data_IF_419144374514
#
_entry.id   IF_419144374514
#
_cell.length_a   1.000
_cell.length_b   1.000
_cell.length_c   1.000
_cell.angle_alpha   90.00
_cell.angle_beta   90.00
_cell.angle_gamma   90.00
#
_symmetry.space_group_name_H-M   'P 1'
#
loop_
_entity.id
_entity.type
_entity.pdbx_description
1 polymer ?
#
# COMPACT_ATOMS: atom_id res chain seq x y z
N UNK A 1 4.29 78.52 31.18
CA UNK A 1 3.49 76.68 30.72
C UNK A 1 4.53 76.36 29.88
N UNK A 2 5.29 75.21 29.98
CA UNK A 2 5.67 74.52 29.07
C UNK A 2 5.10 74.06 27.94
N UNK A 3 5.30 73.77 26.93
CA UNK A 3 5.16 72.72 25.39
C UNK A 3 6.00 73.39 24.32
N UNK A 4 6.96 71.71 24.04
CA UNK A 4 7.64 71.85 22.71
C UNK A 4 7.00 71.64 21.63
N UNK A 5 7.65 72.26 20.89
CA UNK A 5 7.73 72.59 19.26
C UNK A 5 7.82 70.30 18.57
N UNK A 6 6.93 70.22 17.94
CA UNK A 6 6.95 69.06 17.19
C UNK A 6 7.99 69.22 16.09
N UNK A 7 9.17 68.39 15.71
CA UNK A 7 9.99 67.89 15.17
C UNK A 7 9.37 67.24 13.44
N UNK A 8 9.33 67.38 12.89
CA UNK A 8 9.02 66.87 11.67
C UNK A 8 10.12 65.38 11.22
N UNK A 9 8.89 64.14 11.24
CA UNK A 9 10.44 62.76 10.87
C UNK A 9 10.25 62.61 9.47
N UNK A 10 11.64 62.71 9.06
CA UNK A 10 12.35 62.40 8.11
C UNK A 10 11.51 61.26 7.18
N UNK A 11 10.82 61.32 6.05
CA UNK A 11 10.36 59.96 5.56
C UNK A 11 11.29 59.75 4.99
N UNK A 12 11.66 58.36 5.36
CA UNK A 12 12.84 56.70 4.96
C UNK A 12 11.29 56.55 3.79
N UNK A 13 12.21 56.25 2.49
CA UNK A 13 11.70 55.48 1.70
C UNK A 13 12.69 54.15 1.89
N UNK A 14 11.99 52.78 2.28
CA UNK A 14 12.18 51.63 2.25
C UNK A 14 11.83 50.87 1.29
N UNK A 15 12.54 50.53 0.13
CA UNK A 15 12.57 49.83 -0.93
C UNK A 15 12.52 48.84 -0.85
N UNK A 16 11.35 48.08 -0.36
CA UNK A 16 10.88 46.96 -0.59
C UNK A 16 11.63 45.73 -1.28
N UNK A 17 12.66 45.69 -1.47
CA UNK A 17 12.79 44.59 -2.63
C UNK A 17 12.23 43.36 -2.66
N UNK A 18 11.05 42.93 -2.72
CA UNK A 18 10.67 41.75 -2.95
C UNK A 18 11.59 40.96 -4.03
N UNK A 19 12.57 40.25 -3.15
CA UNK A 19 13.41 38.71 -3.80
C UNK A 19 11.82 37.84 -3.92
N UNK A 20 11.67 37.46 -4.79
CA UNK A 20 10.77 36.39 -5.58
C UNK A 20 12.13 35.38 -5.50
N UNK A 21 11.71 34.51 -4.49
CA UNK A 21 12.46 33.26 -4.19
C UNK A 21 12.36 32.39 -5.25
N UNK A 22 12.75 32.10 -6.37
CA UNK A 22 12.74 31.07 -7.41
C UNK A 22 12.54 29.58 -6.40
N UNK A 23 11.68 29.11 -6.52
CA UNK A 23 11.46 27.80 -5.95
C UNK A 23 12.19 27.13 -7.02
N UNK A 24 13.56 26.59 -6.38
CA UNK A 24 14.45 25.70 -6.84
C UNK A 24 13.44 24.69 -7.65
N UNK A 25 13.98 24.23 -8.77
CA UNK A 25 13.60 22.75 -9.18
C UNK A 25 14.04 21.70 -8.29
N UNK A 26 12.73 21.16 -7.48
CA UNK A 26 13.30 20.27 -6.26
C UNK A 26 13.53 19.17 -6.98
N UNK A 27 14.84 18.60 -6.81
CA UNK A 27 16.05 17.98 -7.16
C UNK A 27 14.70 16.37 -7.44
N UNK A 28 14.79 15.94 -8.13
CA UNK A 28 14.28 14.12 -7.96
C UNK A 28 14.73 13.73 -7.37
N UNK A 29 14.61 13.23 -5.95
CA UNK A 29 15.55 12.34 -5.10
C UNK A 29 15.42 11.01 -6.01
N UNK A 30 16.65 10.15 -6.65
CA UNK A 30 17.28 9.17 -7.03
C UNK A 30 16.46 7.85 -6.23
N UNK A 31 15.55 7.05 -6.74
CA UNK A 31 15.02 6.14 -5.78
C UNK A 31 15.77 5.08 -5.84
N UNK A 32 16.37 4.20 -4.21
CA UNK A 32 17.32 3.57 -4.40
C UNK A 32 16.55 2.14 -4.28
N UNK A 33 16.69 1.27 -4.93
CA UNK A 33 15.80 -0.39 -4.77
C UNK A 33 16.69 -1.18 -3.66
N UNK A 34 15.71 -2.15 -3.57
CA UNK A 34 14.87 -2.45 -2.83
C UNK A 34 14.69 -1.00 -1.65
N UNK A 35 13.62 -0.35 -2.16
CA UNK A 35 13.00 0.88 -0.83
C UNK A 35 11.35 0.60 -0.72
N UNK A 36 10.67 -0.31 -1.55
CA UNK A 36 9.23 -0.31 -0.98
C UNK A 36 8.48 -0.67 1.00
N UNK A 37 8.84 -1.90 0.62
CA UNK A 37 8.12 -2.53 1.46
C UNK A 37 9.44 -3.24 2.32
N UNK A 38 10.58 -3.33 1.78
CA UNK A 38 11.76 -3.46 2.66
C UNK A 38 13.17 -2.98 2.20
N UNK A 39 14.06 -2.65 2.89
CA UNK A 39 15.30 -2.39 2.65
C UNK A 39 16.15 -3.18 2.69
N UNK A 40 17.75 -3.06 1.80
CA UNK A 40 18.59 -3.72 1.79
C UNK A 40 19.15 -4.37 3.18
N UNK A 41 19.16 -3.47 4.58
CA UNK A 41 19.43 -3.80 5.43
C UNK A 41 18.27 -4.71 6.17
N UNK A 42 17.13 -4.36 5.85
CA UNK A 42 16.11 -5.32 6.68
C UNK A 42 16.26 -7.05 5.67
N UNK A 43 16.29 -6.63 4.34
CA UNK A 43 16.83 -8.23 3.84
C UNK A 43 17.86 -8.95 4.14
N UNK A 44 18.88 -7.77 5.00
CA UNK A 44 19.80 -8.76 5.78
C UNK A 44 19.51 -9.38 7.11
N UNK A 45 18.82 -8.53 7.51
CA UNK A 45 17.97 -8.78 9.12
C UNK A 45 17.27 -10.10 8.82
N UNK A 46 16.66 -10.20 7.62
CA UNK A 46 15.62 -11.26 7.60
C UNK A 46 16.20 -12.67 7.15
N UNK A 47 17.91 -12.38 6.40
CA UNK A 47 18.34 -13.57 6.32
C UNK A 47 19.24 -13.84 7.77
N UNK A 48 19.87 -13.37 8.49
CA UNK A 48 20.33 -13.99 9.87
C UNK A 48 19.18 -14.37 10.25
N UNK A 49 17.95 -13.69 10.62
CA UNK A 49 16.76 -14.33 11.41
C UNK A 49 16.21 -15.74 10.75
N UNK A 50 16.18 -16.27 9.79
CA UNK A 50 16.28 -17.47 8.87
C UNK A 50 17.48 -18.35 9.30
N UNK A 51 18.58 -17.55 9.55
CA UNK A 51 19.68 -18.52 9.89
C UNK A 51 19.83 -18.85 11.61
N UNK A 52 19.13 -18.25 12.35
CA UNK A 52 19.08 -18.11 13.78
C UNK A 52 17.60 -18.59 14.29
N UNK A 53 16.30 -18.74 14.02
CA UNK A 53 15.38 -19.85 14.07
C UNK A 53 14.70 -20.14 12.99
N UNK A 54 14.52 -21.27 13.94
CA UNK A 54 13.96 -22.56 13.25
C UNK A 54 12.12 -22.09 12.46
N UNK A 55 11.52 -21.43 13.09
CA UNK A 55 10.57 -20.88 13.07
C UNK A 55 10.43 -19.96 11.52
N UNK A 56 11.52 -19.04 11.23
CA UNK A 56 12.21 -17.97 10.36
C UNK A 56 12.53 -19.15 9.27
N UNK A 57 13.19 -20.10 9.39
CA UNK A 57 13.55 -21.12 8.51
C UNK A 57 12.43 -22.04 7.31
N UNK A 58 11.51 -22.42 8.76
CA UNK A 58 10.13 -22.91 8.04
C UNK A 58 9.38 -21.67 7.25
N UNK A 59 9.01 -20.89 7.72
CA UNK A 59 7.92 -19.61 7.52
C UNK A 59 9.32 -19.32 5.65
N UNK A 60 10.11 -19.40 5.40
CA UNK A 60 10.99 -19.25 4.33
C UNK A 60 10.79 -20.68 3.34
N UNK A 61 10.85 -22.01 3.78
CA UNK A 61 10.42 -22.62 3.10
C UNK A 61 9.35 -22.61 2.62
N UNK A 62 8.17 -21.96 2.96
CA UNK A 62 6.88 -21.83 2.70
C UNK A 62 7.09 -20.77 1.71
N UNK A 63 7.72 -19.82 1.68
CA UNK A 63 8.04 -18.74 0.64
C UNK A 63 8.46 -19.29 -0.72
N UNK A 64 9.62 -20.52 -0.74
CA UNK A 64 10.15 -20.95 -1.48
C UNK A 64 9.44 -21.87 -2.14
N UNK A 65 8.52 -22.29 -1.43
CA UNK A 65 7.35 -23.62 -2.01
C UNK A 65 6.46 -23.18 -2.65
N UNK A 66 5.73 -21.55 -2.48
CA UNK A 66 4.65 -20.79 -3.62
C UNK A 66 5.60 -20.38 -4.92
N UNK A 67 6.90 -20.39 -4.12
CA UNK A 67 7.55 -19.83 -5.86
C UNK A 67 7.84 -20.31 -6.73
N UNK A 68 8.05 -21.63 -6.12
CA UNK A 68 8.11 -22.69 -7.17
C UNK A 68 6.85 -23.54 -7.68
N UNK A 69 5.78 -23.39 -6.91
CA UNK A 69 4.63 -24.00 -7.68
C UNK A 69 4.26 -23.53 -8.71
N UNK A 70 3.89 -24.59 -10.09
CA UNK A 70 3.14 -24.18 -11.28
C UNK A 70 1.97 -22.82 -11.06
N UNK A 71 1.85 -21.90 -11.91
CA UNK A 71 1.72 -20.76 -12.18
C UNK A 71 -0.08 -20.55 -11.54
N UNK A 72 -0.64 -21.18 -10.79
CA UNK A 72 -1.84 -21.29 -10.46
C UNK A 72 -2.53 -20.24 -10.08
N UNK A 73 -1.81 -19.81 -8.90
CA UNK A 73 -1.90 -18.19 -8.33
C UNK A 73 -1.01 -17.10 -9.29
N UNK A 74 -1.20 -16.65 -9.90
CA UNK A 74 -0.02 -15.69 -10.73
C UNK A 74 0.24 -14.83 -9.98
N UNK A 75 -0.65 -13.97 -9.12
CA UNK A 75 -0.30 -12.59 -8.20
C UNK A 75 0.73 -13.02 -6.53
N UNK A 76 0.18 -13.91 -6.10
CA UNK A 76 0.69 -14.58 -4.87
C UNK A 76 1.78 -15.29 -5.49
N UNK A 77 2.17 -16.11 -6.53
CA UNK A 77 3.56 -16.90 -7.38
C UNK A 77 4.46 -15.70 -7.28
N UNK A 78 4.22 -14.45 -7.88
CA UNK A 78 5.39 -13.19 -8.54
C UNK A 78 5.63 -13.19 -7.04
N UNK A 79 4.78 -12.69 -6.04
CA UNK A 79 5.18 -12.03 -5.17
C UNK A 79 6.24 -13.16 -4.40
N UNK A 80 5.96 -14.09 -3.95
CA UNK A 80 6.96 -14.94 -3.23
C UNK A 80 8.23 -14.79 -4.53
N UNK A 81 7.93 -15.35 -5.39
CA UNK A 81 9.11 -15.44 -6.23
C UNK A 81 10.13 -14.10 -5.96
N UNK A 82 9.90 -13.07 -5.83
CA UNK A 82 10.40 -12.00 -6.14
C UNK A 82 11.05 -11.43 -4.41
N UNK A 83 10.42 -12.37 -3.55
CA UNK A 83 11.02 -12.33 -2.15
C UNK A 83 11.96 -13.56 -2.07
N UNK A 84 11.88 -14.68 -2.79
CA UNK A 84 12.52 -15.47 -2.72
C UNK A 84 13.76 -15.32 -3.37
N UNK A 85 14.03 -14.38 -4.51
CA UNK A 85 14.98 -13.85 -5.32
C UNK A 85 15.47 -12.71 -4.15
N UNK A 86 14.81 -11.95 -3.28
CA UNK A 86 15.71 -11.13 -2.37
C UNK A 86 16.35 -11.53 -1.61
N UNK A 87 15.79 -12.57 -0.98
CA UNK A 87 16.51 -13.17 0.24
C UNK A 87 17.50 -13.67 -0.16
N UNK A 88 17.28 -14.89 -1.55
CA UNK A 88 18.56 -15.67 -1.72
C UNK A 88 19.42 -15.40 -2.26
N UNK A 89 19.58 -14.56 -3.32
CA UNK A 89 19.96 -13.92 -4.57
C UNK A 89 20.01 -15.05 -5.50
N UNK A 90 19.16 -16.30 -5.66
CA UNK A 90 19.05 -16.71 -6.75
C UNK A 90 18.46 -16.78 -8.43
N UNK A 91 19.13 -16.21 -9.37
CA UNK A 91 19.41 -15.22 -10.35
C UNK A 91 17.82 -15.94 -11.01
N UNK A 92 17.61 -17.50 -10.81
CA UNK A 92 16.52 -17.89 -11.22
C UNK A 92 15.01 -17.14 -10.99
N UNK A 93 14.92 -17.18 -9.63
CA UNK A 93 13.84 -16.21 -9.19
C UNK A 93 13.55 -15.08 -9.74
N UNK A 94 14.74 -14.40 -9.85
CA UNK A 94 14.74 -13.01 -10.27
C UNK A 94 14.75 -12.70 -11.93
N UNK A 95 14.81 -13.94 -12.83
CA UNK A 95 14.93 -13.75 -13.77
C UNK A 95 13.03 -14.06 -14.44
N UNK A 96 12.50 -14.90 -13.85
CA UNK A 96 10.99 -15.34 -13.68
C UNK A 96 10.02 -14.12 -13.53
N UNK A 97 10.69 -13.35 -12.68
CA UNK A 97 10.07 -12.06 -12.35
C UNK A 97 10.39 -10.81 -13.27
N UNK A 98 11.56 -10.68 -14.11
CA UNK A 98 11.63 -10.03 -14.76
C UNK A 98 10.77 -10.50 -16.22
N UNK A 99 10.93 -12.09 -16.75
CA UNK A 99 10.20 -12.05 -17.31
C UNK A 99 8.84 -11.72 -17.69
N UNK A 100 8.29 -12.00 -16.44
CA UNK A 100 7.15 -11.92 -16.46
C UNK A 100 6.56 -10.40 -16.42
N UNK A 101 7.26 -9.39 -15.79
CA UNK A 101 6.58 -7.62 -15.65
C UNK A 101 7.31 -7.26 -16.97
N UNK A 102 8.40 -7.76 -17.56
CA UNK A 102 8.38 -7.33 -19.23
C UNK A 102 7.68 -7.83 -19.92
N UNK A 103 6.98 -9.10 -19.94
CA UNK A 103 5.70 -9.81 -20.89
C UNK A 103 4.41 -8.89 -20.80
N UNK A 104 3.95 -8.94 -19.47
CA UNK A 104 2.79 -8.03 -19.25
C UNK A 104 2.43 -6.23 -19.65
N UNK A 105 4.12 -5.87 -19.30
CA UNK A 105 4.14 -4.20 -19.80
C UNK A 105 4.22 -4.31 -21.25
N UNK A 106 4.57 -5.12 -22.20
CA UNK A 106 4.62 -5.46 -23.58
C UNK A 106 3.37 -5.61 -23.72
N UNK A 107 2.81 -6.28 -23.72
CA UNK A 107 1.33 -6.53 -23.78
C UNK A 107 0.10 -5.95 -23.38
N UNK A 108 0.27 -4.81 -22.15
CA UNK A 108 -1.00 -4.31 -21.64
C UNK A 108 -0.74 -2.60 -22.17
N UNK A 109 0.66 -2.23 -22.17
CA UNK A 109 0.78 -0.84 -22.43
C UNK A 109 -0.40 -0.15 -23.68
N UNK A 110 -0.08 -1.09 -25.14
CA UNK A 110 -0.97 -0.48 -26.09
C UNK A 110 -2.53 -0.49 -26.07
N UNK A 111 -2.49 -1.25 -24.67
CA UNK A 111 -4.35 -1.11 -24.72
C UNK A 111 -4.05 0.09 -23.61
N UNK A 112 -3.84 0.41 -22.91
CA UNK A 112 -4.31 1.93 -22.44
C UNK A 112 -3.84 2.69 -23.34
N UNK A 113 -2.63 3.11 -24.20
CA UNK A 113 -2.80 4.13 -24.68
C UNK A 113 -3.93 4.01 -26.41
N UNK A 114 -4.83 3.15 -26.32
CA UNK A 114 -5.55 2.95 -27.28
C UNK A 114 -6.85 3.13 -26.25
N UNK A 115 -6.71 3.58 -25.13
CA UNK A 115 -7.93 3.49 -23.55
C UNK A 115 -8.89 4.81 -24.13
N UNK A 116 -10.08 4.53 -24.55
CA UNK A 116 -11.25 4.80 -24.11
C UNK A 116 -11.95 5.41 -23.25
N UNK A 117 -11.32 6.14 -22.08
CA UNK A 117 -11.44 5.60 -20.34
C UNK A 117 -13.13 6.37 -20.35
N UNK A 118 -13.81 7.37 -21.18
CA UNK A 118 -14.56 7.15 -20.33
C UNK A 118 -15.83 6.22 -21.18
N UNK A 119 -15.63 5.32 -21.95
CA UNK A 119 -16.61 4.36 -22.22
C UNK A 119 -15.69 2.99 -20.86
N UNK A 120 -15.01 2.96 -20.53
CA UNK A 120 -14.20 2.26 -19.51
C UNK A 120 -13.63 2.56 -18.45
N UNK A 121 -14.76 3.17 -17.09
CA UNK A 121 -13.70 3.84 -16.73
C UNK A 121 -13.11 3.23 -15.82
N UNK A 122 -13.14 1.92 -15.46
CA UNK A 122 -12.44 0.90 -14.33
C UNK A 122 -11.45 0.28 -15.05
N UNK A 123 -11.14 0.67 -16.36
CA UNK A 123 -10.26 -0.34 -16.97
C UNK A 123 -8.77 -0.05 -16.05
N UNK A 124 -8.31 -1.27 -16.06
CA UNK A 124 -7.01 -1.89 -15.14
C UNK A 124 -7.05 -1.18 -13.47
N UNK A 125 -8.25 -0.83 -13.04
CA UNK A 125 -8.64 -0.45 -11.87
C UNK A 125 -8.24 -1.64 -10.91
N UNK A 126 -8.69 -3.00 -10.98
CA UNK A 126 -8.07 -3.86 -9.81
C UNK A 126 -7.37 -4.80 -10.78
N UNK A 127 -5.94 -4.78 -11.37
CA UNK A 127 -4.61 -4.84 -11.50
C UNK A 127 -4.11 -5.27 -9.89
N UNK A 128 -3.15 -6.15 -9.85
CA UNK A 128 -2.06 -6.40 -8.87
C UNK A 128 -1.14 -5.24 -8.68
N UNK A 129 -1.41 -4.03 -8.66
CA UNK A 129 -0.54 -3.11 -9.08
C UNK A 129 0.84 -2.88 -8.11
N UNK A 130 0.09 -2.88 -6.27
CA UNK A 130 0.93 -3.07 -5.77
C UNK A 130 2.26 -4.00 -5.64
N UNK A 131 2.00 -5.32 -5.74
CA UNK A 131 2.39 -6.40 -5.89
C UNK A 131 3.41 -6.58 -7.89
N UNK A 132 2.91 -5.99 -8.57
CA UNK A 132 3.90 -5.79 -9.47
C UNK A 132 5.18 -4.57 -9.26
N UNK A 133 4.95 -3.62 -8.89
CA UNK A 133 5.56 -2.38 -8.11
C UNK A 133 6.74 -3.13 -7.05
N UNK A 134 6.26 -3.71 -6.17
CA UNK A 134 6.93 -4.45 -5.10
C UNK A 134 7.69 -5.89 -5.70
N UNK A 135 7.54 -6.69 -6.84
CA UNK A 135 8.34 -7.69 -7.17
C UNK A 135 9.28 -6.73 -8.33
N UNK A 136 8.93 -5.87 -9.02
CA UNK A 136 10.07 -4.70 -9.68
C UNK A 136 10.97 -4.36 -9.11
N UNK A 137 10.40 -3.53 -7.24
CA UNK A 137 11.64 -2.99 -6.45
C UNK A 137 12.66 -4.09 -5.90
N UNK A 138 11.89 -5.37 -5.36
CA UNK A 138 12.78 -6.30 -5.19
C UNK A 138 13.81 -6.72 -6.09
N UNK A 139 13.31 -7.05 -7.85
CA UNK A 139 14.30 -7.56 -8.61
C UNK A 139 14.90 -6.45 -9.79
N UNK A 140 14.92 -5.26 -9.14
CA UNK A 140 14.97 -3.94 -10.09
C UNK A 140 16.58 -4.04 -10.31
N UNK A 141 17.74 -5.05 -10.29
CA UNK A 141 19.21 -5.45 -10.79
C UNK A 141 19.25 -6.12 -11.69
N UNK A 142 17.72 -7.02 -12.27
CA UNK A 142 17.37 -7.87 -13.34
C UNK A 142 17.26 -7.18 -14.39
N UNK A 143 16.72 -6.25 -14.81
CA UNK A 143 16.18 -5.60 -15.63
C UNK A 143 17.14 -4.96 -16.03
N UNK A 144 17.48 -4.74 -17.35
CA UNK A 144 18.22 -3.94 -18.60
C UNK A 144 17.61 -1.81 -18.28
N UNK A 145 18.44 -1.28 -18.99
CA UNK A 145 17.96 0.04 -18.47
C UNK A 145 16.50 0.01 -19.41
N UNK A 146 16.61 -0.38 -20.94
CA UNK A 146 15.37 -0.18 -21.20
C UNK A 146 14.33 -0.63 -21.08
N UNK A 147 14.59 -2.18 -20.51
CA UNK A 147 13.50 -2.83 -19.77
C UNK A 147 13.10 -2.24 -18.39
N UNK A 148 13.67 -1.37 -17.56
CA UNK A 148 13.17 -0.32 -16.58
C UNK A 148 12.22 0.33 -17.40
N UNK A 149 12.73 1.34 -18.18
CA UNK A 149 11.91 2.37 -18.68
C UNK A 149 10.43 1.93 -18.67
N UNK A 150 10.63 0.85 -19.68
CA UNK A 150 9.18 -0.03 -20.30
C UNK A 150 7.77 -0.32 -19.50
N UNK A 151 8.90 -0.78 -17.80
CA UNK A 151 8.32 -1.58 -16.83
C UNK A 151 7.49 -0.13 -16.51
N UNK A 152 8.53 0.67 -15.85
CA UNK A 152 8.29 1.91 -15.05
C UNK A 152 7.09 2.94 -15.84
N UNK A 153 7.23 2.90 -17.20
CA UNK A 153 6.53 3.64 -18.38
C UNK A 153 4.96 2.79 -18.01
N UNK A 154 4.65 1.40 -18.14
CA UNK A 154 3.53 0.72 -18.16
C UNK A 154 2.57 0.50 -16.24
N UNK A 155 3.47 0.87 -15.57
CA UNK A 155 3.05 1.30 -13.95
C UNK A 155 2.23 2.14 -14.08
N UNK A 156 3.36 4.01 -14.57
CA UNK A 156 2.91 4.90 -13.90
C UNK A 156 1.80 5.30 -15.22
N UNK A 157 1.43 4.50 -16.34
CA UNK A 157 0.53 4.77 -17.38
C UNK A 157 -0.84 3.74 -16.75
N UNK A 158 -0.88 2.99 -16.23
CA UNK A 158 -1.73 2.35 -15.34
C UNK A 158 -2.45 3.04 -14.16
N UNK A 159 -1.30 3.36 -13.44
CA UNK A 159 -1.62 4.40 -12.29
C UNK A 159 -2.62 5.81 -12.72
N UNK A 160 -1.78 6.39 -13.63
CA UNK A 160 -2.63 7.35 -13.98
C UNK A 160 -4.26 7.03 -14.50
N UNK A 161 -4.00 5.99 -15.06
CA UNK A 161 -5.34 5.32 -15.64
C UNK A 161 -6.19 5.45 -14.85
N UNK A 162 -6.35 4.78 -13.74
CA UNK A 162 -6.63 4.99 -12.60
C UNK A 162 -7.25 5.66 -11.83
N UNK A 163 -6.13 6.86 -11.80
CA UNK A 163 -6.60 8.44 -10.95
C UNK A 163 -8.00 9.08 -12.20
N UNK A 164 -7.82 8.83 -13.36
CA UNK A 164 -8.69 9.56 -14.19
C UNK A 164 -9.92 8.78 -13.88
N UNK A 165 -9.71 7.48 -14.42
CA UNK A 165 -10.60 6.99 -14.12
C UNK A 165 -11.74 6.97 -12.81
N UNK A 166 -11.48 7.22 -12.01
CA UNK A 166 -11.89 7.48 -10.48
C UNK A 166 -12.58 9.31 -10.61
N UNK A 167 -12.39 9.74 -11.20
CA UNK A 167 -12.90 11.05 -12.06
C UNK A 167 -14.16 11.05 -12.50
N UNK A 168 -14.28 9.84 -13.11
CA UNK A 168 -15.13 9.35 -13.89
C UNK A 168 -16.47 8.52 -13.02
N UNK A 169 -16.13 7.64 -12.94
CA UNK A 169 -16.98 6.35 -12.12
C UNK A 169 -15.99 6.12 -10.20
N UNK A 170 -17.24 6.49 -9.37
CA UNK A 170 -16.53 5.90 -8.14
C UNK A 170 -17.23 4.61 -7.53
N UNK A 171 -16.89 3.73 -6.26
CA UNK A 171 -17.68 2.71 -5.77
C UNK A 171 -17.36 2.77 -4.75
N UNK A 172 -17.31 2.05 -3.81
CA UNK A 172 -17.49 1.72 -2.34
C UNK A 172 -16.35 2.48 -1.68
N UNK A 173 -16.20 2.83 -0.24
CA UNK A 173 -15.04 3.19 0.23
C UNK A 173 -13.60 2.43 0.56
N UNK A 174 -13.87 1.18 0.74
CA UNK A 174 -12.76 0.35 0.77
C UNK A 174 -12.36 -0.10 -0.82
N UNK A 175 -13.03 0.26 -1.58
CA UNK A 175 -12.62 -0.68 -2.91
C UNK A 175 -11.34 0.85 -3.86
N UNK A 176 -12.60 2.05 -3.46
CA UNK A 176 -11.75 3.33 -3.41
C UNK A 176 -10.49 3.81 -2.63
N UNK A 177 -10.03 3.26 -1.53
CA UNK A 177 -9.15 3.12 -0.79
C UNK A 177 -8.24 2.49 -1.22
N UNK A 178 -8.51 0.99 -1.77
CA UNK A 178 -7.47 -0.03 -2.29
C UNK A 178 -6.85 0.74 -3.48
N UNK A 179 -7.48 1.43 -4.40
CA UNK A 179 -6.83 2.13 -5.56
C UNK A 179 -5.98 2.70 -5.11
N UNK A 180 -6.09 3.49 -4.06
CA UNK A 180 -5.19 4.44 -3.73
C UNK A 180 -4.28 4.19 -3.02
N UNK A 181 -4.26 2.93 -2.47
CA UNK A 181 -3.03 2.17 -1.89
C UNK A 181 -2.37 1.59 -3.00
N UNK A 182 -3.16 0.83 -4.06
CA UNK A 182 -2.05 0.53 -5.10
C UNK A 182 -1.33 1.96 -5.79
N UNK A 183 -2.43 2.60 -6.04
CA UNK A 183 -1.53 4.25 -6.94
C UNK A 183 -0.41 4.51 -6.21
N UNK A 184 -0.04 4.76 -4.99
CA UNK A 184 0.36 5.10 -3.90
C UNK A 184 1.79 4.37 -3.74
N UNK A 185 1.64 3.00 -3.89
CA UNK A 185 2.69 1.94 -3.92
C UNK A 185 3.38 1.69 -4.74
N UNK A 186 2.37 2.10 -6.10
CA UNK A 186 3.70 2.33 -7.60
C UNK A 186 4.23 3.99 -7.76
N UNK A 187 3.29 4.62 -7.23
CA UNK A 187 4.10 6.15 -6.60
C UNK A 187 5.37 6.48 -5.83
N UNK A 188 5.64 5.70 -4.94
CA UNK A 188 6.71 5.24 -4.35
C UNK A 188 8.05 4.69 -4.57
N UNK A 189 7.26 3.42 -5.43
CA UNK A 189 8.47 2.70 -6.08
C UNK A 189 9.13 3.38 -7.46
N UNK A 190 8.24 4.21 -7.87
CA UNK A 190 8.75 5.31 -8.89
C UNK A 190 9.34 6.20 -8.65
N UNK A 191 9.27 6.83 -7.55
CA UNK A 191 9.41 8.02 -6.87
C UNK A 191 8.33 9.07 -7.19
N UNK A 192 7.48 9.14 -8.03
CA UNK A 192 6.50 9.44 -8.96
C UNK A 192 5.68 10.78 -7.79
N UNK A 193 6.16 11.67 -7.63
CA UNK A 193 5.33 12.48 -6.62
C UNK A 193 3.72 12.80 -6.93
N UNK A 194 3.08 12.96 -8.21
CA UNK A 194 1.82 13.09 -8.67
C UNK A 194 0.95 12.23 -8.24
N UNK A 195 1.61 10.51 -8.05
CA UNK A 195 1.08 9.02 -7.67
C UNK A 195 0.79 8.97 -6.01
N UNK A 196 2.06 9.63 -5.58
CA UNK A 196 2.14 9.40 -3.93
C UNK A 196 1.56 10.43 -3.46
N UNK A 197 1.29 11.80 -4.08
CA UNK A 197 0.76 12.93 -3.88
C UNK A 197 -0.88 12.77 -3.54
N UNK A 198 -1.67 12.12 -4.76
CA UNK A 198 -2.68 11.90 -4.78
C UNK A 198 -3.48 10.99 -3.95
N UNK A 199 -2.53 9.37 -3.57
CA UNK A 199 -2.63 8.11 -2.49
C UNK A 199 -3.00 8.91 -0.94
N UNK A 200 -1.79 9.59 -1.11
CA UNK A 200 -2.20 10.39 0.74
C UNK A 200 -3.39 11.82 0.82
N UNK A 201 -3.53 12.46 -0.36
CA UNK A 201 -3.91 13.54 0.10
C UNK A 201 -5.11 14.03 -0.93
N UNK A 202 -5.72 12.91 -1.63
CA UNK A 202 -7.29 12.98 -2.68
C UNK A 202 -7.84 13.52 -1.36
N UNK A 203 -8.89 14.19 -1.21
CA UNK A 203 -9.80 14.13 -0.30
C UNK A 203 -11.26 13.74 -1.36
N UNK A 204 -11.07 13.25 -2.88
CA UNK A 204 -12.42 12.85 -3.24
C UNK A 204 -13.47 14.16 -3.80
N UNK A 205 -13.62 14.07 -5.08
CA UNK A 205 -14.43 15.13 -5.19
C UNK A 205 -15.61 15.21 -5.36
N UNK A 206 -16.43 13.95 -4.82
CA UNK A 206 -18.12 14.07 -4.61
C UNK A 206 -17.97 12.03 -3.88
N UNK A 207 -19.17 12.01 -3.13
CA UNK A 207 -20.01 10.59 -2.96
C UNK A 207 -18.48 9.73 -1.94
N UNK A 208 -18.77 8.57 -2.19
CA UNK A 208 -17.98 7.64 -1.59
C UNK A 208 -15.99 8.13 -1.81
N UNK A 209 -16.18 9.04 -2.45
CA UNK A 209 -14.51 8.87 -3.35
C UNK A 209 -13.63 9.56 -2.90
N UNK A 210 -13.26 9.26 -1.00
CA UNK A 210 -12.90 10.14 -1.07
C UNK A 210 -11.54 8.63 0.06
N UNK A 211 -10.45 8.62 -0.47
CA UNK A 211 -9.72 7.41 -0.92
C UNK A 211 -8.25 8.13 -0.68
N UNK A 212 -7.83 9.02 -0.40
CA UNK A 212 -6.61 9.66 0.24
C UNK A 212 -6.34 9.29 1.47
N UNK A 213 -5.19 8.73 1.57
CA UNK A 213 -4.88 7.67 2.89
C UNK A 213 -5.67 8.76 4.35
N UNK A 214 -4.77 10.09 4.16
CA UNK A 214 -5.13 11.07 5.46
C UNK A 214 -6.62 11.24 5.68
N UNK A 215 -7.43 11.22 4.37
CA UNK A 215 -8.88 11.70 4.13
C UNK A 215 -9.88 10.11 4.35
N UNK A 216 -9.08 8.89 4.31
CA UNK A 216 -10.08 8.06 4.48
C UNK A 216 -10.24 7.86 5.82
N UNK A 217 -9.36 7.99 6.83
CA UNK A 217 -8.75 7.88 8.23
C UNK A 217 -9.52 9.07 8.40
N UNK A 218 -9.79 10.09 8.33
CA UNK A 218 -10.89 11.48 8.87
C UNK A 218 -12.27 10.80 8.70
N UNK A 219 -12.37 10.20 7.24
CA UNK A 219 -14.30 9.79 6.71
C UNK A 219 -14.50 8.76 7.32
N UNK A 220 -13.66 7.29 7.59
CA UNK A 220 -14.34 6.25 8.00
C UNK A 220 -14.16 5.96 8.39
N UNK A 221 -13.50 6.34 9.19
CA UNK A 221 -13.08 5.44 10.74
C UNK A 221 -13.47 6.08 11.73
N UNK A 222 -14.69 7.14 11.91
CA UNK A 222 -15.58 8.33 12.46
C UNK A 222 -15.80 8.15 14.33
N UNK A 223 -15.94 7.06 14.63
CA UNK A 223 -15.16 7.01 16.16
C UNK A 223 -13.60 6.46 16.93
N UNK A 224 -12.82 6.74 16.28
CA UNK A 224 -11.13 6.71 15.98
C UNK A 224 -11.06 5.23 15.97
N UNK A 225 -11.97 3.95 15.99
CA UNK A 225 -11.69 2.50 16.04
C UNK A 225 -12.23 1.89 14.90
N UNK A 226 -13.12 1.80 14.25
CA UNK A 226 -14.14 0.81 13.04
C UNK A 226 -13.98 1.43 12.16
N UNK A 227 -13.77 0.76 10.72
CA UNK A 227 -13.99 1.19 9.76
C UNK A 227 -15.39 1.63 9.24
N UNK A 228 -15.75 2.26 8.77
CA UNK A 228 -17.06 2.50 8.66
C UNK A 228 -18.13 1.20 7.80
N UNK A 229 -17.57 0.45 7.60
CA UNK A 229 -18.46 -0.64 6.89
C UNK A 229 -18.08 -2.12 7.49
N UNK A 230 -18.35 -3.02 6.80
CA UNK A 230 -18.45 -4.52 7.12
C UNK A 230 -17.10 -4.93 7.46
N UNK A 231 -16.30 -5.07 8.99
CA UNK A 231 -15.36 -5.16 9.59
C UNK A 231 -14.54 -6.34 8.44
N UNK A 232 -15.08 -7.18 7.57
CA UNK A 232 -14.09 -7.75 6.47
C UNK A 232 -13.11 -7.01 5.83
N UNK A 233 -14.14 -5.67 5.09
CA UNK A 233 -13.58 -4.67 4.36
C UNK A 233 -11.92 -4.17 4.75
N UNK A 234 -12.24 -3.81 5.84
CA UNK A 234 -11.33 -3.01 7.02
C UNK A 234 -10.02 -4.12 6.74
N UNK A 235 -10.04 -5.69 7.63
CA UNK A 235 -9.10 -6.24 8.03
C UNK A 235 -8.06 -7.10 6.68
N UNK A 236 -9.05 -7.30 6.12
CA UNK A 236 -9.25 -8.11 4.47
C UNK A 236 -8.84 -7.23 3.46
N UNK A 237 -9.20 -6.27 3.63
CA UNK A 237 -8.61 -5.35 2.45
C UNK A 237 -8.13 -3.77 2.61
N UNK A 238 -8.27 -3.29 3.73
CA UNK A 238 -7.80 -1.64 3.97
C UNK A 238 -6.61 -1.72 4.87
N UNK A 239 -6.61 -2.38 6.00
CA UNK A 239 -5.68 -2.05 7.08
C UNK A 239 -4.38 -2.55 6.32
N UNK A 240 -4.39 -3.62 5.20
CA UNK A 240 -2.86 -3.91 5.14
C UNK A 240 -2.28 -2.82 3.33
N UNK A 241 -2.91 -2.49 3.01
CA UNK A 241 -2.67 -0.81 2.14
C UNK A 241 -2.47 -0.26 3.01
N UNK A 242 -2.97 0.52 4.34
CA UNK A 242 -2.16 1.48 5.06
C UNK A 242 -0.80 1.26 5.88
N UNK A 243 -0.63 -0.23 6.12
CA UNK A 243 0.50 -0.69 6.44
C UNK A 243 1.83 -0.71 5.64
N UNK A 244 1.47 -0.86 4.34
CA UNK A 244 2.13 -1.20 3.40
C UNK A 244 2.64 0.56 2.76
N UNK A 245 1.31 1.36 2.34
CA UNK A 245 1.61 2.52 2.32
C UNK A 245 2.58 3.16 3.71
N UNK A 246 2.33 2.97 4.52
CA UNK A 246 3.61 3.43 6.22
C UNK A 246 4.19 3.19 6.02
N UNK A 247 5.02 1.96 5.49
CA UNK A 247 6.36 1.34 5.24
C UNK A 247 7.10 2.02 3.64
N UNK A 248 6.37 1.99 3.11
CA UNK A 248 6.87 2.84 1.72
C UNK A 248 7.11 4.10 1.97
N UNK A 249 6.48 4.85 2.27
CA UNK A 249 6.25 6.46 3.47
C UNK A 249 7.79 6.35 3.69
N UNK A 250 7.73 5.68 4.87
CA UNK A 250 9.35 5.56 5.86
C UNK A 250 10.58 5.22 4.99
N UNK A 251 10.61 4.18 4.01
CA UNK A 251 11.43 4.28 3.53
C UNK A 251 12.00 5.09 2.33
N UNK A 252 10.58 5.96 1.76
CA UNK A 252 11.10 6.46 0.43
C UNK A 252 11.49 7.71 0.74
N UNK A 253 10.86 8.59 2.18
CA UNK A 253 11.25 10.10 2.50
C UNK A 253 11.61 10.17 3.88
N UNK A 254 11.03 9.26 4.74
CA UNK A 254 11.16 8.75 6.16
C UNK A 254 9.77 9.30 6.93
N UNK A 255 8.67 9.69 5.83
CA UNK A 255 7.71 10.10 6.63
C UNK A 255 7.23 8.80 7.35
N UNK A 256 6.40 9.11 8.43
CA UNK A 256 6.46 7.95 9.61
C UNK A 256 4.85 7.78 9.74
N UNK A 257 3.76 7.66 8.65
CA UNK A 257 2.49 7.39 8.98
C UNK A 257 1.93 6.79 10.28
N UNK A 258 3.00 6.24 10.68
CA UNK A 258 2.66 5.06 12.20
C UNK A 258 1.82 5.97 13.13
N UNK A 259 2.35 7.84 13.18
CA UNK A 259 2.21 8.58 14.38
C UNK A 259 1.33 9.22 14.04
N UNK A 260 0.70 9.15 12.64
CA UNK A 260 -0.44 9.95 12.28
C UNK A 260 -1.94 9.61 12.78
N UNK A 261 -2.23 10.66 13.65
CA UNK A 261 -3.74 10.63 14.24
C UNK A 261 -4.08 11.88 13.35
N UNK A 262 -5.65 11.22 12.66
CA UNK A 262 -6.73 12.37 12.13
C UNK A 262 -6.77 13.28 13.00
N UNK A 263 -7.02 14.02 12.61
CA UNK A 263 -7.37 15.50 13.31
C UNK A 263 -9.45 15.33 14.14
N UNK A 264 -9.86 15.60 13.08
CA UNK A 264 -10.90 15.15 13.22
C UNK A 264 -11.97 13.52 13.97
N UNK A 265 -11.49 12.21 13.33
CA UNK A 265 -11.89 11.13 13.46
C UNK A 265 -10.95 10.53 14.87
N UNK A 266 -9.68 11.42 15.50
CA UNK A 266 -8.75 10.72 16.05
C UNK A 266 -8.05 9.13 15.93
N UNK A 267 -8.43 9.16 14.18
CA UNK A 267 -8.33 7.56 14.17
C UNK A 267 -6.79 7.64 13.23
N UNK A 268 -6.12 6.26 13.42
CA UNK A 268 -4.74 6.26 13.49
C UNK A 268 -4.43 5.02 12.95
N UNK A 269 -3.48 4.29 12.64
CA UNK A 269 -3.06 2.88 12.34
C UNK A 269 -3.49 2.07 13.57
N UNK A 270 -2.56 2.36 14.55
CA UNK A 270 -2.97 1.68 15.55
C UNK A 270 -4.18 1.64 16.39
N UNK A 271 -4.78 2.95 16.41
CA UNK A 271 -6.26 2.56 16.93
C UNK A 271 -7.26 2.04 16.23
N UNK A 272 -7.18 1.49 14.66
CA UNK A 272 -8.02 0.35 13.90
C UNK A 272 -7.63 -0.61 14.45
N UNK A 273 -6.42 -1.24 14.63
CA UNK A 273 -5.77 -2.71 15.09
C UNK A 273 -6.06 -2.87 16.42
N UNK A 274 -6.18 -1.71 17.70
CA UNK A 274 -6.76 -1.78 18.53
C UNK A 274 -8.00 -1.98 19.06
N UNK A 275 -9.00 -1.09 18.06
CA UNK A 275 -10.16 -1.63 17.72
C UNK A 275 -10.52 -2.77 17.33
N UNK A 276 -9.95 -3.28 16.37
CA UNK A 276 -10.48 -4.87 15.86
C UNK A 276 -9.62 -5.84 16.77
N UNK A 277 -8.78 -5.32 17.77
CA UNK A 277 -8.41 -7.00 18.42
C UNK A 277 -9.15 -6.28 19.68
N UNK A 278 -10.12 -5.48 20.15
CA UNK A 278 -10.99 -5.83 21.33
C UNK A 278 -12.42 -6.12 21.04
N UNK A 279 -12.61 -6.33 19.32
CA UNK A 279 -13.62 -7.26 19.23
C UNK A 279 -13.49 -8.74 19.67
N UNK A 280 -12.30 -8.88 19.29
CA UNK A 280 -11.61 -10.33 20.05
C UNK A 280 -11.82 -10.48 21.04
N UNK A 281 -12.71 -10.00 21.87
CA UNK A 281 -13.08 -10.20 23.11
C UNK A 281 -14.26 -10.07 23.62
N UNK A 282 -14.44 -11.55 24.34
CA UNK A 282 -13.81 -12.55 25.14
C UNK A 282 -12.85 -13.03 24.20
N UNK A 283 -11.74 -13.53 24.43
CA UNK A 283 -10.50 -14.33 23.78
C UNK A 283 -11.06 -16.14 24.04
N UNK A 284 -12.23 -16.18 22.91
CA UNK A 284 -12.50 -17.55 23.09
C UNK A 284 -11.69 -18.84 22.45
N UNK A 285 -11.58 -19.67 23.07
CA UNK A 285 -11.05 -20.68 22.63
C UNK A 285 -11.48 -21.67 21.66
N UNK A 286 -12.00 -20.79 20.08
CA UNK A 286 -12.61 -21.03 19.20
C UNK A 286 -12.60 -22.80 19.02
N UNK A 287 -11.79 -23.73 19.71
CA UNK A 287 -10.91 -25.00 18.81
C UNK A 287 -9.83 -25.10 18.37
N UNK A 288 -9.39 -24.50 17.40
CA UNK A 288 -8.48 -24.40 16.49
C UNK A 288 -7.38 -24.28 17.24
N UNK A 289 -6.05 -25.38 16.92
CA UNK A 289 -5.47 -25.02 17.85
C UNK A 289 -4.17 -24.08 17.51
N UNK A 290 -3.22 -23.57 18.73
CA UNK A 290 -2.14 -22.04 18.13
C UNK A 290 -3.10 -21.47 18.66
N UNK A 291 -4.08 -20.73 19.53
CA UNK A 291 -4.45 -19.63 19.91
C UNK A 291 -4.80 -18.50 19.18
N UNK A 292 -5.99 -19.19 18.13
CA UNK A 292 -6.39 -18.05 17.23
C UNK A 292 -7.43 -17.28 17.83
N UNK A 293 -7.77 -15.77 17.50
CA UNK A 293 -8.42 -14.89 17.52
C UNK A 293 -9.90 -14.86 16.48
N UNK A 294 -11.22 -15.40 16.80
CA UNK A 294 -12.00 -15.70 16.27
C UNK A 294 -12.54 -13.55 15.81
N UNK A 295 -12.56 -13.02 14.76
CA UNK A 295 -12.75 -11.40 14.61
C UNK A 295 -14.25 -11.92 14.45
N UNK A 296 -15.28 -11.13 14.38
CA UNK A 296 -16.87 -11.56 13.64
C UNK A 296 -16.68 -10.87 12.43
N UNK A 297 -16.87 -11.64 11.36
CA UNK A 297 -16.75 -10.59 9.88
C UNK A 297 -18.03 -10.99 9.80
N UNK A 298 -18.84 -9.80 10.58
CA UNK A 298 -20.28 -9.44 9.82
C UNK A 298 -19.90 -9.11 8.51
N UNK A 299 -19.77 -9.73 7.10
CA UNK A 299 -20.11 -9.20 5.53
C UNK A 299 -21.21 -9.22 5.62
N UNK A 300 -21.52 -8.15 4.51
CA UNK A 300 -22.86 -8.03 3.47
C UNK A 300 -22.79 -9.52 2.67
N UNK A 301 -23.99 -10.06 2.61
CA UNK A 301 -24.08 -11.09 2.20
C UNK A 301 -23.35 -11.81 0.68
N UNK A 302 -22.49 -10.73 0.12
CA UNK A 302 -21.96 -10.69 -0.83
C UNK A 302 -20.37 -11.13 -1.27
N UNK A 303 -19.52 -11.00 0.69
CA UNK A 303 -18.36 -11.20 1.26
C UNK A 303 -18.69 -12.60 2.03
N UNK A 304 -19.86 -13.09 2.52
CA UNK A 304 -19.59 -14.10 3.66
C UNK A 304 -19.53 -15.78 3.25
N UNK A 305 -19.38 -15.43 1.74
CA UNK A 305 -19.59 -16.96 0.86
C UNK A 305 -18.32 -16.81 0.22
N UNK A 306 -17.65 -18.34 0.87
CA UNK A 306 -16.47 -18.93 -0.64
C UNK A 306 -17.00 -18.95 -1.75
N UNK A 307 -15.92 -19.68 -2.20
CA UNK A 307 -16.09 -20.35 -3.52
C UNK A 307 -17.22 -21.20 -4.12
N UNK A 308 -17.59 -22.29 -2.11
CA UNK A 308 -18.06 -23.04 -2.12
C UNK A 308 -20.33 -22.40 -1.77
N UNK A 309 -20.02 -20.96 -1.58
CA UNK A 309 -21.53 -20.24 -1.36
C UNK A 309 -21.70 -20.83 0.30
N UNK A 310 -20.43 -20.84 1.02
CA UNK A 310 -20.41 -21.33 2.78
C UNK A 310 -20.03 -20.23 3.03
N UNK A 311 -20.70 -19.90 4.40
CA UNK A 311 -20.74 -19.19 5.09
C UNK A 311 -19.15 -18.83 6.10
N UNK A 312 -18.30 -18.09 5.94
CA UNK A 312 -17.11 -17.82 6.36
C UNK A 312 -16.59 -16.65 7.09
N UNK A 313 -15.87 -17.32 8.73
CA UNK A 313 -15.58 -16.47 9.61
C UNK A 313 -13.96 -15.74 8.94
N UNK A 314 -13.55 -14.73 9.24
CA UNK A 314 -12.13 -14.49 9.30
C UNK A 314 -11.50 -14.63 10.64
N UNK A 315 -10.34 -14.99 10.74
CA UNK A 315 -9.80 -15.67 11.52
C UNK A 315 -8.42 -15.01 11.58
N UNK A 316 -7.87 -14.07 13.19
CA UNK A 316 -6.56 -13.70 13.22
C UNK A 316 -5.66 -15.23 14.05
N UNK A 317 -5.38 -16.02 13.32
CA UNK A 317 -4.21 -16.87 13.99
C UNK A 317 -3.05 -16.78 14.05
N UNK A 318 -2.72 -17.42 14.72
CA UNK A 318 -0.99 -17.76 14.98
C UNK A 318 -1.05 -18.86 14.53
N UNK A 319 -0.07 -19.07 13.41
CA UNK A 319 0.24 -20.53 12.87
C UNK A 319 1.38 -21.62 13.21
N UNK A 320 1.33 -21.94 14.14
CA UNK A 320 2.40 -23.19 14.31
C UNK A 320 2.15 -24.08 12.59
N UNK A 321 1.01 -24.63 12.31
CA UNK A 321 0.03 -25.40 10.74
C UNK A 321 -0.21 -24.82 9.89
N UNK A 322 -0.39 -23.49 10.04
CA UNK A 322 -1.45 -23.29 8.34
C UNK A 322 -2.65 -23.91 8.62
N UNK A 323 -3.69 -22.88 7.49
CA UNK A 323 -4.94 -22.47 7.87
C UNK A 323 -5.56 -24.21 7.01
N UNK A 324 -6.86 -24.56 7.58
CA UNK A 324 -7.71 -25.54 6.80
C UNK A 324 -7.98 -25.32 5.37
N UNK A 325 -8.14 -26.20 4.66
CA UNK A 325 -8.83 -25.94 3.41
C UNK A 325 -9.94 -24.95 3.46
N UNK A 326 -10.57 -23.97 3.29
CA UNK A 326 -11.93 -23.34 2.83
C UNK A 326 -11.72 -22.18 3.96
N UNK A 327 -10.35 -21.72 4.80
CA UNK A 327 -10.34 -20.57 5.71
C UNK A 327 -9.51 -19.60 5.14
N UNK A 328 -10.05 -18.22 5.46
CA UNK A 328 -9.71 -16.76 5.23
C UNK A 328 -8.64 -15.98 6.37
N UNK A 329 -7.22 -16.20 6.35
CA UNK A 329 -6.78 -16.09 7.25
C UNK A 329 -6.12 -14.38 7.13
N UNK A 330 -6.57 -13.28 7.81
CA UNK A 330 -5.83 -12.15 8.08
C UNK A 330 -4.02 -12.40 9.05
N UNK A 331 -2.80 -12.09 8.26
CA UNK A 331 -2.23 -12.49 9.42
C UNK A 331 -1.61 -11.06 10.02
N UNK A 332 -1.78 -11.00 11.13
CA UNK A 332 -1.28 -10.00 12.17
C UNK A 332 -0.33 -10.99 13.17
N UNK A 333 1.14 -10.65 12.79
CA UNK A 333 1.75 -11.61 14.12
C UNK A 333 1.85 -10.19 15.36
N UNK A 334 1.51 -10.16 16.30
CA UNK A 334 1.53 -9.42 17.15
C UNK A 334 3.22 -9.90 18.19
N UNK A 335 4.25 -9.48 18.11
CA UNK A 335 5.37 -9.51 18.60
C UNK A 335 5.43 -9.05 20.42
#
# INVERSE_FOLDING_TARGET
MRSPGRKLPMCVLAMLALTLSAVSPQEKRAVRHPNLLLNREEIEEIRQKIQRYEWAAALFRRVQALADEPNVYPERNLRETALAYAITGQRAYGEKVRQLLVHQARAMLPEYEKLQLRLQPEFGAWGPWGIYAWAYDLCYDRFSDSERELVERWLRTAARTIIEGEKLWTTTPNLVFDKHCRVGLVGYCLGDKELIDWALHDRGAHGPARGGFYAALDAMIKDGHFWGEAPIYALHYDVHGMLALAEAARHFDGTYLYDYVAPRSKASIRSILDGYLRLAFPLERTGIRGGSIRLATYGDGSTSYGPGGTLHDAFLANPPDGPVPGEILGLLEIA
#
